data_IF_262575176033
#
_entry.id   IF_262575176033
#
_cell.length_a   1.000
_cell.length_b   1.000
_cell.length_c   1.000
_cell.angle_alpha   90.00
_cell.angle_beta   90.00
_cell.angle_gamma   90.00
#
_symmetry.space_group_name_H-M   'P 1'
#
loop_
_entity.id
_entity.type
_entity.pdbx_description
1 polymer ?
#
# COMPACT_ATOMS: atom_id res chain seq x y z
N UNK A 1 -18.85 37.25 -56.21
CA UNK A 1 -17.83 38.00 -55.41
C UNK A 1 -16.83 36.84 -55.14
N UNK A 2 -15.53 37.36 -55.85
CA UNK A 2 -14.30 37.95 -56.20
C UNK A 2 -14.16 39.01 -55.59
N UNK A 3 -13.36 39.35 -55.12
CA UNK A 3 -11.79 39.11 -55.11
C UNK A 3 -10.70 39.27 -53.84
N UNK A 4 -9.44 39.23 -54.35
CA UNK A 4 -8.42 38.83 -54.54
C UNK A 4 -7.19 38.12 -53.50
N UNK A 5 -6.82 36.97 -53.54
CA UNK A 5 -5.48 36.71 -54.09
C UNK A 5 -4.42 37.63 -53.46
N UNK A 6 -3.27 36.95 -52.28
CA UNK A 6 -1.94 36.44 -53.22
C UNK A 6 -1.08 37.97 -53.00
N UNK A 7 -0.03 37.57 -51.53
CA UNK A 7 1.24 37.96 -52.16
C UNK A 7 2.20 36.49 -51.95
N UNK A 8 2.56 36.17 -52.53
CA UNK A 8 3.90 34.81 -52.47
C UNK A 8 5.07 35.28 -52.32
N UNK A 9 6.62 35.15 -52.02
CA UNK A 9 7.67 34.99 -52.43
C UNK A 9 8.51 35.25 -51.42
N UNK A 10 9.73 34.29 -51.13
CA UNK A 10 11.08 35.17 -51.25
C UNK A 10 11.75 35.96 -50.40
N UNK A 11 12.34 35.52 -48.92
CA UNK A 11 13.58 36.32 -49.55
C UNK A 11 15.09 35.18 -48.65
N UNK A 12 15.94 34.83 -48.77
CA UNK A 12 16.62 33.84 -48.51
C UNK A 12 17.88 34.37 -47.79
N UNK A 13 18.30 33.53 -46.73
CA UNK A 13 19.41 34.03 -46.29
C UNK A 13 19.57 32.89 -45.22
N UNK A 14 21.07 32.03 -45.62
CA UNK A 14 21.84 32.43 -45.67
C UNK A 14 22.63 31.78 -43.84
N UNK A 15 24.06 30.85 -43.89
CA UNK A 15 24.84 30.78 -43.47
C UNK A 15 24.77 30.43 -42.02
N UNK A 16 25.20 29.45 -41.46
CA UNK A 16 24.57 29.17 -39.73
C UNK A 16 24.63 27.68 -39.68
N UNK A 17 26.17 26.55 -39.95
CA UNK A 17 25.96 25.51 -39.32
C UNK A 17 27.14 25.58 -38.33
N UNK A 18 26.93 25.66 -36.98
CA UNK A 18 27.43 25.67 -36.13
C UNK A 18 27.89 24.62 -35.51
N UNK A 19 28.78 24.11 -35.76
CA UNK A 19 29.95 22.61 -35.28
C UNK A 19 30.27 22.99 -34.02
N UNK A 20 30.16 21.74 -33.71
CA UNK A 20 30.50 21.65 -31.95
C UNK A 20 31.77 22.37 -31.45
N UNK A 21 31.72 22.50 -30.19
CA UNK A 21 33.46 23.24 -30.02
C UNK A 21 34.30 22.53 -30.00
N UNK A 22 35.99 22.35 -30.52
CA UNK A 22 36.65 21.93 -30.85
C UNK A 22 37.33 21.83 -29.03
N UNK A 23 37.62 20.75 -28.80
CA UNK A 23 38.68 20.50 -27.12
C UNK A 23 39.77 21.73 -27.20
N UNK A 24 40.29 22.16 -26.26
CA UNK A 24 41.31 23.01 -25.92
C UNK A 24 42.65 22.38 -26.81
N UNK A 25 43.51 23.06 -27.10
CA UNK A 25 44.66 22.84 -27.79
C UNK A 25 45.58 22.17 -26.56
N UNK A 26 46.57 20.89 -27.21
CA UNK A 26 47.68 20.00 -26.76
C UNK A 26 48.03 20.70 -25.25
N UNK A 27 48.36 20.21 -24.00
CA UNK A 27 48.77 20.61 -23.04
C UNK A 27 50.00 19.40 -23.09
N UNK A 28 51.38 20.51 -23.57
CA UNK A 28 52.30 19.39 -24.11
C UNK A 28 53.39 19.86 -23.00
N UNK A 29 52.60 18.24 -21.99
CA UNK A 29 53.66 18.07 -20.68
C UNK A 29 53.00 16.68 -19.82
N UNK A 30 51.85 16.23 -20.29
CA UNK A 30 51.55 14.97 -19.94
C UNK A 30 52.10 14.11 -20.41
N UNK A 31 52.63 12.93 -20.34
CA UNK A 31 52.70 11.57 -21.01
C UNK A 31 51.06 10.84 -20.51
N UNK A 32 50.40 10.06 -21.63
CA UNK A 32 49.11 9.31 -20.69
C UNK A 32 49.44 8.53 -19.73
N UNK A 33 49.56 8.70 -18.40
CA UNK A 33 49.92 7.91 -17.26
C UNK A 33 48.46 6.72 -17.56
N UNK A 34 49.07 5.46 -17.61
CA UNK A 34 48.15 4.36 -17.91
C UNK A 34 47.34 4.21 -16.38
N UNK A 35 46.28 4.76 -16.32
CA UNK A 35 45.61 4.71 -14.87
C UNK A 35 45.14 3.23 -14.69
N UNK A 36 45.11 2.59 -15.69
CA UNK A 36 44.72 0.78 -15.09
C UNK A 36 46.14 -0.30 -15.90
N UNK A 37 47.20 -0.31 -15.36
CA UNK A 37 47.97 -1.53 -15.69
C UNK A 37 46.67 -2.79 -14.85
N UNK A 38 46.64 -3.60 -16.12
CA UNK A 38 45.91 -5.20 -15.30
C UNK A 38 47.01 -5.55 -13.85
N UNK A 39 46.13 -5.68 -13.12
CA UNK A 39 47.13 -6.30 -11.85
C UNK A 39 47.18 -7.80 -12.03
N UNK A 40 48.84 -7.85 -12.02
CA UNK A 40 49.14 -9.23 -11.94
C UNK A 40 48.17 -10.85 -10.92
N UNK A 41 48.47 -11.45 -10.94
CA UNK A 41 47.99 -12.47 -9.86
C UNK A 41 48.82 -12.12 -8.45
N UNK A 42 50.08 -11.85 -8.12
CA UNK A 42 50.63 -11.13 -7.05
C UNK A 42 49.55 -9.98 -6.81
N UNK A 43 49.23 -8.71 -7.44
CA UNK A 43 48.66 -7.70 -7.10
C UNK A 43 47.37 -8.13 -6.87
N UNK A 44 46.25 -9.28 -7.80
CA UNK A 44 45.19 -9.82 -7.23
C UNK A 44 45.49 -10.31 -5.90
N UNK A 45 46.24 -11.11 -5.53
CA UNK A 45 46.18 -11.94 -4.34
C UNK A 45 46.56 -10.87 -3.04
N UNK A 46 47.40 -10.01 -3.50
CA UNK A 46 47.50 -8.54 -2.23
C UNK A 46 46.25 -8.10 -2.01
N UNK A 47 45.10 -7.77 -3.22
CA UNK A 47 44.28 -6.82 -3.14
C UNK A 47 43.19 -8.12 -2.43
N UNK A 48 42.86 -8.98 -2.52
CA UNK A 48 42.38 -10.20 -1.91
C UNK A 48 42.18 -10.15 -0.37
N UNK A 49 44.25 -10.27 -0.29
CA UNK A 49 44.31 -10.22 1.15
C UNK A 49 44.11 -8.98 1.82
N UNK A 50 44.28 -7.76 1.38
CA UNK A 50 43.42 -6.75 1.59
C UNK A 50 42.52 -6.65 2.20
N UNK A 51 41.37 -7.03 1.64
CA UNK A 51 40.10 -6.75 1.47
C UNK A 51 39.63 -8.40 2.43
N UNK A 52 40.37 -8.96 2.40
CA UNK A 52 39.54 -10.23 3.52
C UNK A 52 40.57 -9.41 5.33
N UNK A 53 41.26 -8.78 4.91
CA UNK A 53 41.88 -8.29 6.19
C UNK A 53 41.53 -7.28 7.00
N UNK A 54 40.45 -6.43 5.94
CA UNK A 54 39.55 -5.25 6.18
C UNK A 54 38.04 -5.56 6.04
N UNK A 55 37.89 -6.69 5.82
CA UNK A 55 36.24 -7.54 5.83
C UNK A 55 36.94 -8.20 7.19
N UNK A 56 36.45 -7.83 8.25
CA UNK A 56 36.65 -8.17 10.22
C UNK A 56 35.68 -9.70 9.78
N UNK A 57 35.75 -11.01 9.76
CA UNK A 57 34.49 -11.57 9.81
C UNK A 57 33.73 -10.90 10.54
N UNK A 58 32.18 -11.12 10.24
CA UNK A 58 31.32 -10.59 11.07
C UNK A 58 31.18 -11.25 12.45
N UNK A 59 31.20 -10.50 13.14
CA UNK A 59 31.47 -10.95 14.63
C UNK A 59 29.78 -12.02 14.87
N UNK A 60 30.02 -12.88 14.87
CA UNK A 60 28.59 -13.44 15.42
C UNK A 60 27.82 -13.45 16.56
N UNK A 61 27.49 -12.10 16.50
CA UNK A 61 27.43 -11.90 18.22
C UNK A 61 25.96 -12.34 18.12
N UNK A 62 25.40 -13.66 18.75
CA UNK A 62 23.94 -14.23 18.69
C UNK A 62 23.03 -13.17 18.68
N UNK A 63 22.00 -13.09 17.80
CA UNK A 63 20.56 -12.32 17.49
C UNK A 63 20.53 -11.62 18.65
N UNK A 64 20.50 -12.63 19.93
CA UNK A 64 20.23 -11.74 21.23
C UNK A 64 20.38 -10.60 21.67
N UNK A 65 21.74 -9.81 21.06
CA UNK A 65 22.13 -8.97 21.40
C UNK A 65 22.00 -8.01 21.07
N UNK A 66 21.03 -8.11 19.74
CA UNK A 66 19.91 -6.86 18.90
C UNK A 66 18.82 -7.04 19.83
N UNK A 67 18.33 -8.55 19.94
CA UNK A 67 17.22 -8.26 20.15
C UNK A 67 16.54 -7.05 22.02
N UNK A 68 17.84 -7.42 22.90
CA UNK A 68 17.85 -6.28 24.15
C UNK A 68 18.42 -5.07 23.87
N UNK A 69 18.80 -4.36 22.74
CA UNK A 69 19.16 -3.39 22.11
C UNK A 69 18.19 -2.45 21.68
N UNK A 70 16.91 -3.35 20.88
CA UNK A 70 15.86 -3.10 20.33
C UNK A 70 14.52 -3.38 21.01
N UNK A 71 14.65 -3.94 22.33
CA UNK A 71 13.88 -4.21 23.39
C UNK A 71 12.24 -4.92 22.58
N UNK A 72 13.28 -6.03 21.53
CA UNK A 72 12.26 -7.06 20.82
C UNK A 72 11.73 -7.78 21.69
N UNK A 73 10.84 -8.33 22.12
CA UNK A 73 9.87 -9.13 22.63
C UNK A 73 10.86 -10.89 22.11
N UNK A 74 10.99 -11.69 23.11
CA UNK A 74 11.70 -12.60 22.94
C UNK A 74 10.82 -14.00 21.91
N UNK A 75 9.85 -13.30 21.94
CA UNK A 75 8.98 -13.89 20.79
C UNK A 75 8.28 -12.88 19.63
N UNK A 76 8.66 -13.09 18.83
CA UNK A 76 7.75 -12.06 17.73
C UNK A 76 6.95 -12.85 17.59
N UNK A 77 5.60 -12.41 17.64
CA UNK A 77 4.37 -12.97 17.04
C UNK A 77 4.23 -12.14 15.53
N UNK A 78 3.52 -12.96 14.63
CA UNK A 78 2.91 -12.14 13.24
C UNK A 78 2.03 -11.09 14.22
N UNK A 79 1.91 -10.28 13.31
CA UNK A 79 0.88 -9.12 13.30
C UNK A 79 -0.66 -9.84 13.46
N UNK A 80 -1.72 -9.58 13.88
CA UNK A 80 -2.91 -10.31 13.68
C UNK A 80 -4.35 -9.54 13.67
N UNK A 81 -5.40 -9.77 13.38
CA UNK A 81 -6.29 -8.71 13.12
C UNK A 81 -7.03 -9.41 14.83
N UNK A 82 -8.08 -8.28 14.53
CA UNK A 82 -8.98 -7.86 15.94
C UNK A 82 -9.50 -9.30 16.05
N UNK A 83 -9.25 -9.56 17.88
CA UNK A 83 -10.29 -10.98 18.18
C UNK A 83 -12.00 -10.45 17.97
N UNK A 84 -12.36 -11.06 17.05
CA UNK A 84 -13.38 -11.19 16.77
C UNK A 84 -14.98 -11.96 17.36
N UNK A 85 -15.87 -11.66 18.23
CA UNK A 85 -17.21 -12.18 18.51
C UNK A 85 -17.62 -13.69 18.01
N UNK A 86 -17.87 -14.91 18.41
CA UNK A 86 -18.09 -15.82 18.19
C UNK A 86 -19.40 -16.13 17.05
N UNK A 87 -20.35 -14.98 18.06
CA UNK A 87 -21.69 -15.08 17.45
C UNK A 87 -21.94 -13.29 16.77
N UNK A 88 -22.26 -12.82 15.61
CA UNK A 88 -22.72 -11.68 15.17
C UNK A 88 -23.25 -10.88 15.76
N UNK A 89 -24.25 -11.06 16.43
CA UNK A 89 -25.06 -10.24 17.36
C UNK A 89 -24.66 -9.27 18.33
N UNK A 90 -23.48 -10.32 18.50
CA UNK A 90 -22.90 -9.43 19.32
C UNK A 90 -21.99 -8.19 19.40
N UNK A 91 -21.33 -8.35 17.58
CA UNK A 91 -20.60 -7.41 17.03
C UNK A 91 -21.65 -6.42 16.29
N UNK A 92 -22.80 -6.56 16.05
CA UNK A 92 -24.18 -5.96 15.85
C UNK A 92 -24.25 -4.92 16.70
N UNK A 93 -24.36 -5.76 17.89
CA UNK A 93 -25.42 -4.83 19.25
C UNK A 93 -24.42 -3.58 20.01
N UNK A 94 -23.16 -4.83 19.88
CA UNK A 94 -21.81 -3.26 20.19
C UNK A 94 -21.68 -2.33 19.54
N UNK A 95 -21.82 -2.73 17.80
CA UNK A 95 -21.97 -1.06 17.47
C UNK A 95 -22.88 -0.13 17.01
N UNK A 96 -24.39 -0.62 17.06
CA UNK A 96 -25.59 -0.47 16.50
C UNK A 96 -25.92 1.16 17.11
N UNK A 97 -25.47 1.58 18.31
CA UNK A 97 -25.31 2.84 18.87
C UNK A 97 -24.39 3.83 18.80
N UNK A 98 -23.21 3.01 18.65
CA UNK A 98 -21.84 3.99 18.10
C UNK A 98 -22.26 4.96 17.65
N UNK A 99 -21.33 6.67 18.21
CA UNK A 99 -21.65 7.48 17.50
C UNK A 99 -19.73 7.54 16.85
N UNK A 100 -19.68 8.23 15.79
CA UNK A 100 -18.43 8.02 15.13
C UNK A 100 -17.01 8.96 15.64
N UNK A 101 -16.25 9.12 15.83
CA UNK A 101 -15.33 10.47 16.85
C UNK A 101 -15.04 11.52 15.89
N UNK A 102 -15.22 11.70 14.34
CA UNK A 102 -15.01 12.33 13.82
C UNK A 102 -16.33 13.31 13.32
N UNK A 103 -17.44 13.07 13.14
CA UNK A 103 -18.83 13.70 13.04
C UNK A 103 -19.69 13.86 14.53
N UNK A 104 -19.23 12.82 15.75
CA UNK A 104 -20.09 12.16 16.50
C UNK A 104 -21.67 12.08 16.24
N UNK A 105 -22.19 11.23 15.04
CA UNK A 105 -22.43 11.44 14.49
C UNK A 105 -23.19 9.79 14.35
N UNK A 106 -24.24 8.58 14.32
CA UNK A 106 -24.20 7.73 14.08
C UNK A 106 -23.85 7.65 12.60
N UNK A 107 -22.98 6.66 12.23
CA UNK A 107 -22.57 6.73 10.89
C UNK A 107 -23.75 5.58 10.47
N UNK A 108 -24.45 6.20 8.92
CA UNK A 108 -25.46 5.71 7.76
C UNK A 108 -24.77 4.49 7.66
N UNK A 109 -23.78 3.38 7.28
CA UNK A 109 -23.30 2.39 7.31
C UNK A 109 -21.68 2.35 8.35
N UNK A 110 -22.09 1.88 9.32
CA UNK A 110 -21.08 1.94 10.55
C UNK A 110 -20.07 0.98 10.14
N UNK A 111 -18.77 0.68 10.65
CA UNK A 111 -18.02 0.08 10.16
C UNK A 111 -16.26 0.01 11.31
N UNK A 112 -16.05 -1.20 11.28
CA UNK A 112 -14.83 -1.41 12.02
C UNK A 112 -13.63 -1.72 11.59
N UNK A 113 -12.62 -1.48 11.61
CA UNK A 113 -11.47 -1.51 11.07
C UNK A 113 -10.79 -2.86 11.78
N UNK A 114 -10.57 -3.77 10.44
CA UNK A 114 -9.82 -5.35 11.40
C UNK A 114 -8.65 -5.05 12.02
N UNK A 115 -7.54 -4.68 11.36
CA UNK A 115 -6.39 -4.08 12.01
C UNK A 115 -6.17 -3.54 13.01
N UNK A 116 -7.28 -2.40 13.89
CA UNK A 116 -6.70 -1.94 14.74
C UNK A 116 -8.47 -1.38 15.63
N UNK A 117 -9.57 -2.13 15.29
CA UNK A 117 -10.57 -1.68 15.93
C UNK A 117 -11.19 -0.46 16.02
N UNK A 118 -10.51 0.43 15.24
CA UNK A 118 -11.57 1.70 15.13
C UNK A 118 -12.67 1.50 14.59
N UNK A 119 -13.59 2.60 14.98
CA UNK A 119 -14.81 2.52 14.64
C UNK A 119 -15.67 3.75 13.40
N UNK A 120 -15.97 3.17 12.37
CA UNK A 120 -15.15 4.39 11.01
C UNK A 120 -17.06 4.92 10.18
N UNK A 121 -16.58 5.77 9.55
CA UNK A 121 -17.88 5.43 8.86
C UNK A 121 -17.69 5.15 7.18
N UNK A 122 -18.35 3.77 7.01
CA UNK A 122 -17.97 3.85 5.36
C UNK A 122 -19.30 4.43 4.77
N UNK A 123 -18.90 4.39 3.27
CA UNK A 123 -19.51 5.28 2.38
C UNK A 123 -20.48 6.01 2.54
N UNK A 124 -20.18 6.75 3.51
CA UNK A 124 -20.88 7.93 4.12
C UNK A 124 -20.52 9.52 3.18
N UNK A 125 -21.28 10.37 3.35
CA UNK A 125 -21.12 12.34 2.95
C UNK A 125 -20.13 12.56 4.18
N UNK A 126 -20.76 12.22 5.43
CA UNK A 126 -19.85 12.69 6.46
C UNK A 126 -18.37 12.04 6.87
N UNK A 127 -17.45 12.57 7.57
CA UNK A 127 -16.13 11.84 7.68
C UNK A 127 -15.36 12.24 6.57
N UNK A 128 -15.72 12.32 5.57
CA UNK A 128 -14.97 12.67 4.05
C UNK A 128 -13.49 13.85 3.59
N UNK A 129 -13.08 13.40 3.49
CA UNK A 129 -11.62 15.03 2.94
C UNK A 129 -11.62 15.18 1.84
N UNK A 130 -11.38 16.21 1.59
CA UNK A 130 -10.85 16.57 -0.01
C UNK A 130 -9.37 16.16 -0.05
N UNK A 131 -9.09 15.75 -1.46
CA UNK A 131 -7.95 15.53 -1.47
C UNK A 131 -7.58 15.43 -3.08
N UNK A 132 -6.74 17.08 -3.02
CA UNK A 132 -7.20 17.56 -4.75
C UNK A 132 -8.39 18.20 -5.09
N UNK A 133 -8.74 17.40 -6.08
CA UNK A 133 -10.03 17.64 -6.86
C UNK A 133 -11.07 16.23 -6.45
N UNK A 134 -10.88 15.55 -5.59
CA UNK A 134 -11.79 14.46 -5.45
C UNK A 134 -11.90 14.63 -4.09
N UNK A 135 -12.70 13.56 -3.98
CA UNK A 135 -13.59 13.40 -2.30
C UNK A 135 -12.79 11.75 -1.80
N UNK A 136 -12.44 11.71 -0.36
CA UNK A 136 -12.02 10.29 -0.08
C UNK A 136 -12.76 10.15 1.21
N UNK A 137 -13.27 8.76 1.31
CA UNK A 137 -14.29 8.57 2.95
C UNK A 137 -13.26 7.95 4.11
N UNK A 138 -13.81 8.21 4.77
CA UNK A 138 -13.12 7.60 6.21
C UNK A 138 -12.18 6.48 6.36
N UNK A 139 -12.99 5.52 5.29
CA UNK A 139 -12.39 4.25 5.15
C UNK A 139 -10.98 4.26 4.65
N UNK A 140 -11.03 4.56 3.48
CA UNK A 140 -9.66 5.12 2.64
C UNK A 140 -8.62 5.97 3.01
N UNK A 141 -9.14 7.02 3.95
CA UNK A 141 -7.90 7.70 4.56
C UNK A 141 -7.39 7.23 5.70
N UNK A 142 -8.40 6.58 6.33
CA UNK A 142 -7.74 5.60 7.70
C UNK A 142 -6.85 4.10 7.10
N UNK A 143 -7.80 3.54 5.84
CA UNK A 143 -6.42 2.28 5.53
C UNK A 143 -4.81 3.26 5.05
N UNK A 144 -5.02 3.86 4.49
CA UNK A 144 -3.52 4.87 3.97
C UNK A 144 -2.53 4.96 5.58
N UNK A 145 -3.46 5.62 6.65
CA UNK A 145 -3.01 5.67 7.95
C UNK A 145 -2.76 4.60 8.83
N UNK A 146 -3.67 3.01 8.77
CA UNK A 146 -3.37 2.53 9.72
C UNK A 146 -2.84 1.26 9.64
N UNK A 147 -3.17 0.84 8.14
CA UNK A 147 -2.47 -0.57 7.28
C UNK A 147 -1.50 -0.02 6.08
N UNK A 148 -1.29 1.22 5.86
CA UNK A 148 0.16 1.38 4.95
C UNK A 148 -0.34 1.19 3.53
N UNK A 149 -2.21 1.58 3.68
CA UNK A 149 -2.32 1.27 2.19
C UNK A 149 -3.66 -0.01 2.14
N UNK A 150 -3.39 -0.79 2.96
CA UNK A 150 -3.95 -2.30 3.11
C UNK A 150 -4.40 -2.44 4.06
N UNK A 151 -5.85 -2.10 4.38
CA UNK A 151 -7.02 -2.62 5.50
C UNK A 151 -8.15 -3.06 4.99
N UNK A 152 -8.12 -4.37 5.69
CA UNK A 152 -10.13 -5.10 6.11
C UNK A 152 -10.39 -4.33 6.46
N UNK A 153 -11.97 -3.98 6.54
CA UNK A 153 -13.11 -2.95 7.27
C UNK A 153 -13.91 -4.10 7.03
N UNK A 154 -14.61 -4.07 8.41
CA UNK A 154 -16.07 -4.62 8.36
C UNK A 154 -17.13 -4.17 8.86
N UNK A 155 -18.18 -3.87 7.99
CA UNK A 155 -19.28 -3.54 7.84
C UNK A 155 -20.37 -4.14 8.57
N UNK A 156 -20.85 -3.31 9.18
CA UNK A 156 -21.61 -3.84 10.92
C UNK A 156 -23.43 -3.87 10.25
N UNK A 157 -23.59 -2.98 9.04
CA UNK A 157 -25.29 -3.32 8.83
C UNK A 157 -25.00 -4.34 7.42
N UNK A 158 -24.37 -5.36 7.37
CA UNK A 158 -24.24 -5.93 6.08
C UNK A 158 -23.08 -7.13 6.57
N UNK A 159 -22.35 -7.31 7.64
CA UNK A 159 -21.87 -8.61 7.92
C UNK A 159 -20.72 -8.48 7.12
N UNK A 160 -20.15 -8.16 5.44
CA UNK A 160 -19.17 -8.28 5.00
C UNK A 160 -17.85 -7.30 5.02
N UNK A 161 -16.99 -8.03 4.54
CA UNK A 161 -15.84 -7.41 4.78
C UNK A 161 -15.23 -6.92 3.19
N UNK A 162 -14.98 -5.61 3.58
CA UNK A 162 -14.16 -4.38 2.52
C UNK A 162 -12.72 -4.26 2.65
N UNK A 163 -11.97 -4.56 1.36
CA UNK A 163 -10.44 -4.11 2.05
C UNK A 163 -10.53 -3.41 0.70
N UNK A 164 -9.69 -2.42 1.95
CA UNK A 164 -9.18 -0.65 0.98
C UNK A 164 -8.06 -1.14 0.59
N UNK A 165 -7.31 -0.88 -0.68
CA UNK A 165 -6.03 -1.70 -1.11
C UNK A 165 -5.99 -0.31 -2.17
N UNK A 166 -4.50 0.74 -1.74
CA UNK A 166 -4.21 1.62 -3.02
C UNK A 166 -4.78 2.31 -3.75
N UNK A 167 -6.03 2.51 -3.51
CA UNK A 167 -6.90 3.93 -4.20
C UNK A 167 -8.39 2.81 -4.44
N UNK A 168 -8.31 1.61 -4.22
CA UNK A 168 -9.54 0.57 -4.55
C UNK A 168 -10.43 0.63 -3.26
N UNK A 169 -11.28 -0.05 -3.36
CA UNK A 169 -12.62 -0.96 -2.20
C UNK A 169 -12.60 -2.14 -2.70
N UNK A 170 -12.09 -3.40 -2.55
CA UNK A 170 -12.85 -4.86 -2.76
C UNK A 170 -13.87 -5.36 -1.58
N UNK A 171 -14.92 -5.69 -2.16
CA UNK A 171 -15.77 -6.36 -1.48
C UNK A 171 -15.08 -8.39 -1.43
N UNK A 172 -14.59 -8.66 0.15
CA UNK A 172 -13.91 -9.96 -0.11
C UNK A 172 -15.00 -10.72 0.11
N UNK A 173 -16.20 -10.73 0.83
CA UNK A 173 -16.76 -11.49 1.45
C UNK A 173 -17.42 -11.49 3.01
N UNK A 174 -18.27 -12.03 3.37
CA UNK A 174 -18.87 -12.38 5.20
C UNK A 174 -17.53 -13.24 5.85
N UNK A 175 -17.34 -12.49 7.20
CA UNK A 175 -16.47 -13.66 8.30
C UNK A 175 -17.60 -14.35 8.69
N UNK A 176 -19.02 -14.04 8.42
CA UNK A 176 -19.71 -14.87 9.42
C UNK A 176 -20.88 -15.09 8.72
N UNK A 177 -21.02 -16.72 8.30
CA UNK A 177 -21.88 -17.61 7.75
C UNK A 177 -22.84 -18.29 8.83
N UNK A 178 -24.08 -18.58 7.84
CA UNK A 178 -25.17 -19.18 8.98
C UNK A 178 -25.00 -20.95 9.25
N UNK A 179 -25.41 -21.53 9.63
CA UNK A 179 -25.32 -22.51 10.16
C UNK A 179 -25.04 -23.74 8.80
N UNK A 180 -25.09 -23.17 7.46
CA UNK A 180 -25.29 -23.94 6.02
C UNK A 180 -23.74 -23.50 5.40
N UNK A 181 -22.90 -22.59 6.19
CA UNK A 181 -22.00 -21.92 5.70
C UNK A 181 -22.58 -20.79 4.58
N UNK A 182 -23.96 -20.24 4.16
CA UNK A 182 -24.12 -19.62 3.39
C UNK A 182 -24.11 -17.60 3.99
N UNK A 183 -24.16 -17.33 3.11
CA UNK A 183 -23.36 -15.57 3.82
C UNK A 183 -25.23 -14.93 3.67
N UNK A 184 -25.27 -14.00 4.66
CA UNK A 184 -26.67 -13.17 4.98
C UNK A 184 -26.28 -11.96 4.25
N UNK A 185 -26.57 -11.66 2.82
CA UNK A 185 -26.60 -10.34 2.19
C UNK A 185 -27.62 -9.34 2.94
N UNK A 186 -26.52 -8.04 3.61
CA UNK A 186 -27.46 -6.89 4.13
C UNK A 186 -28.13 -7.35 5.38
N UNK A 187 -28.00 -8.70 5.86
CA UNK A 187 -28.66 -9.28 7.09
C UNK A 187 -30.21 -9.81 6.94
N UNK A 188 -30.25 -9.76 5.11
CA UNK A 188 -32.01 -9.52 5.12
C UNK A 188 -32.76 -11.07 5.56
N UNK A 189 -32.14 -12.07 5.89
CA UNK A 189 -32.70 -13.44 5.87
C UNK A 189 -33.03 -13.42 7.31
N UNK A 190 -31.88 -12.46 8.46
CA UNK A 190 -32.04 -12.47 9.66
C UNK A 190 -31.37 -13.67 10.91
N UNK A 191 -31.23 -14.64 9.41
CA UNK A 191 -30.38 -15.82 10.42
C UNK A 191 -29.25 -15.64 10.85
N UNK A 192 -29.44 -16.23 12.61
CA UNK A 192 -27.79 -15.36 13.39
C UNK A 192 -26.92 -16.09 12.77
N UNK A 193 -25.98 -15.77 12.74
CA UNK A 193 -24.63 -15.90 12.15
C UNK A 193 -23.38 -16.06 13.16
N UNK A 194 -22.43 -17.01 12.55
CA UNK A 194 -21.39 -17.07 13.36
C UNK A 194 -20.11 -16.76 12.72
N UNK A 195 -18.54 -16.78 13.14
CA UNK A 195 -17.47 -16.57 12.99
C UNK A 195 -16.76 -17.65 12.73
N UNK A 196 -16.50 -17.72 11.20
CA UNK A 196 -16.21 -19.07 10.33
C UNK A 196 -13.99 -18.49 10.37
N UNK A 197 -14.05 -19.48 11.42
CA UNK A 197 -12.42 -19.12 11.67
C UNK A 197 -11.74 -19.76 10.67
N UNK A 198 -12.08 -20.35 9.68
CA UNK A 198 -11.66 -20.82 8.35
C UNK A 198 -11.29 -19.62 7.20
N UNK A 199 -12.38 -18.52 7.18
CA UNK A 199 -12.46 -17.36 6.46
C UNK A 199 -11.80 -16.41 7.16
N UNK A 200 -11.78 -16.18 8.24
CA UNK A 200 -11.12 -15.12 9.40
C UNK A 200 -9.29 -15.12 9.11
N UNK A 201 -9.13 -16.86 9.73
CA UNK A 201 -7.44 -16.88 9.19
C UNK A 201 -6.90 -16.91 7.46
N UNK A 202 -7.68 -17.05 6.88
CA UNK A 202 -8.03 -16.91 5.18
C UNK A 202 -7.59 -15.10 4.85
N UNK A 203 -8.33 -14.56 5.65
CA UNK A 203 -8.28 -13.15 5.50
C UNK A 203 -6.97 -12.44 6.15
N UNK A 204 -6.79 -12.79 7.22
CA UNK A 204 -5.52 -12.93 8.33
C UNK A 204 -4.70 -13.13 6.99
N UNK A 205 -4.25 -14.31 6.78
CA UNK A 205 -2.93 -14.45 5.70
C UNK A 205 -3.26 -13.86 4.39
N UNK A 206 -4.17 -13.30 3.89
CA UNK A 206 -3.97 -12.40 2.86
C UNK A 206 -3.92 -11.01 2.97
N UNK A 207 -4.11 -10.50 4.03
CA UNK A 207 -3.65 -9.47 4.34
C UNK A 207 -1.96 -9.29 4.34
N UNK A 208 -1.57 -9.84 5.74
CA UNK A 208 -0.20 -10.39 5.77
C UNK A 208 0.62 -10.43 4.32
N UNK A 209 -0.11 -10.59 3.36
CA UNK A 209 0.57 -11.47 2.16
C UNK A 209 0.31 -9.86 1.25
N UNK A 210 -0.40 -9.11 1.46
CA UNK A 210 -1.20 -7.89 0.77
C UNK A 210 -2.00 -8.23 -1.03
N UNK A 211 -2.59 -10.00 -0.54
CA UNK A 211 -2.51 -10.57 -1.56
C UNK A 211 -4.13 -11.09 -1.86
N UNK A 212 -5.16 -10.13 -2.13
CA UNK A 212 -6.53 -10.15 -2.07
C UNK A 212 -7.33 -10.49 -3.80
N UNK A 213 -6.79 -10.59 -4.57
CA UNK A 213 -7.02 -10.08 -6.01
C UNK A 213 -7.61 -12.00 -6.00
N UNK A 214 -6.69 -12.80 -5.39
CA UNK A 214 -7.07 -14.23 -5.42
C UNK A 214 -8.82 -14.67 -5.02
N UNK A 215 -9.45 -13.56 -4.66
CA UNK A 215 -10.52 -14.16 -3.69
C UNK A 215 -11.34 -13.01 -4.46
N UNK A 216 -11.12 -12.12 -4.34
CA UNK A 216 -12.35 -10.96 -5.08
C UNK A 216 -13.03 -11.54 -6.18
N UNK A 217 -14.25 -11.71 -5.76
CA UNK A 217 -15.22 -11.99 -6.59
C UNK A 217 -16.32 -10.81 -7.19
N UNK A 218 -15.61 -9.68 -6.99
CA UNK A 218 -15.95 -8.43 -7.71
C UNK A 218 -15.09 -7.17 -7.00
N UNK A 219 -14.15 -6.91 -8.03
CA UNK A 219 -13.70 -5.58 -7.82
C UNK A 219 -14.54 -4.13 -8.29
N UNK A 220 -14.93 -3.75 -7.31
CA UNK A 220 -15.28 -2.54 -7.39
C UNK A 220 -15.04 -1.23 -6.70
N UNK A 221 -14.88 -0.13 -8.20
CA UNK A 221 -13.96 1.04 -8.08
C UNK A 221 -14.78 1.47 -7.45
N UNK A 222 -15.14 2.13 -6.08
CA UNK A 222 -15.24 3.01 -4.96
C UNK A 222 -14.54 4.44 -5.71
N UNK A 223 -15.27 4.88 -6.72
CA UNK A 223 -14.44 5.61 -7.47
C UNK A 223 -14.66 7.03 -6.61
N UNK A 224 -13.28 7.81 -6.49
CA UNK A 224 -12.99 9.15 -5.52
C UNK A 224 -13.79 10.23 -5.29
N UNK A 225 -15.45 9.44 -5.62
CA UNK A 225 -16.61 10.57 -5.66
C UNK A 225 -17.75 9.46 -5.41
N UNK A 226 -17.35 9.78 -4.09
CA UNK A 226 -18.73 9.65 -2.79
C UNK A 226 -18.19 10.49 -1.82
#
# INVERSE_FOLDING_TARGET
QQQQQQVESSAASSAGESAPPQPPSSCSGCSPARLFTPLDSAGLDRLAAAWLAAVSPPQRRPIACLTDRLALPSELQPPRLIPLPPAYDAVFSANRSRACRHCDQRPAHPAVCLVCGEFLCFNSPCCQARHGEDTVGECHRHSVLCGAGHCPVLVVDSSFVWVFTHGLALRWGSLYVDEFGEEDEELRRGKPLYLSQQRYQALEWQWLLHNYYSSASRLEWLSHSL
#
